data_IF_127997744798
#
_entry.id   IF_127997744798
#
_cell.length_a   1.000
_cell.length_b   1.000
_cell.length_c   1.000
_cell.angle_alpha   90.00
_cell.angle_beta   90.00
_cell.angle_gamma   90.00
#
_symmetry.space_group_name_H-M   'P 1'
#
loop_
_entity.id
_entity.type
_entity.pdbx_description
1 polymer ?
#
# COMPACT_ATOMS: atom_id res chain seq x y z
N UNK A 1 0.61 15.90 1.18
CA UNK A 1 -0.57 15.32 2.24
C UNK A 1 -0.21 13.60 2.53
N UNK A 2 0.14 12.97 3.42
CA UNK A 2 0.20 11.68 4.07
C UNK A 2 -0.84 10.52 3.95
N UNK A 3 -0.43 9.51 3.25
CA UNK A 3 -1.44 8.43 2.58
C UNK A 3 -1.33 7.39 3.17
N UNK A 4 -2.31 6.43 3.48
CA UNK A 4 -1.10 4.89 3.72
C UNK A 4 -1.73 3.81 2.79
N UNK A 5 -1.57 2.59 2.47
CA UNK A 5 -2.03 1.66 1.64
C UNK A 5 -1.30 0.23 2.10
N UNK A 6 -2.80 -0.71 2.95
CA UNK A 6 -2.17 -2.00 2.90
C UNK A 6 -2.36 -2.54 1.74
N UNK A 7 -0.85 -3.42 1.54
CA UNK A 7 -0.75 -4.52 0.73
C UNK A 7 -0.13 -5.72 0.80
N UNK A 8 -0.28 -6.64 -0.11
CA UNK A 8 0.06 -7.63 0.10
C UNK A 8 1.36 -8.08 -0.56
N UNK A 9 1.81 -9.37 -0.54
CA UNK A 9 3.50 -9.45 -0.77
C UNK A 9 3.36 -8.65 -2.06
N UNK A 10 2.47 -9.75 -3.19
CA UNK A 10 2.16 -9.46 -4.79
C UNK A 10 2.86 -7.83 -5.06
N UNK A 11 1.95 -7.13 -4.41
CA UNK A 11 1.63 -5.71 -5.04
C UNK A 11 3.14 -5.22 -4.02
N UNK A 12 3.64 -5.41 -3.10
CA UNK A 12 4.61 -4.89 -2.51
C UNK A 12 6.27 -5.28 -3.61
N UNK A 13 5.99 -6.33 -4.24
CA UNK A 13 7.41 -6.38 -5.02
C UNK A 13 7.06 -5.68 -6.40
N UNK A 14 5.70 -5.25 -7.05
CA UNK A 14 5.31 -4.50 -8.13
C UNK A 14 5.95 -3.18 -7.86
N UNK A 15 5.62 -2.96 -6.57
CA UNK A 15 5.94 -1.13 -5.70
C UNK A 15 7.82 -1.58 -5.63
N UNK A 16 7.98 -2.78 -5.29
CA UNK A 16 9.84 -2.70 -5.53
C UNK A 16 10.54 -2.81 -6.65
N UNK A 17 9.81 -3.10 -7.72
CA UNK A 17 10.71 -3.53 -8.84
C UNK A 17 10.24 -2.12 -9.82
N UNK A 18 8.84 -1.10 -8.74
CA UNK A 18 8.83 0.54 -9.86
C UNK A 18 9.83 1.42 -8.26
N UNK A 19 10.39 1.13 -8.31
CA UNK A 19 11.42 1.65 -7.04
C UNK A 19 10.94 2.54 -6.16
N UNK A 20 9.91 1.98 -5.53
CA UNK A 20 9.17 2.30 -4.56
C UNK A 20 8.43 4.19 -5.07
N UNK A 21 8.52 4.13 -6.05
CA UNK A 21 8.07 5.34 -7.16
C UNK A 21 6.06 5.38 -7.35
N UNK A 22 6.01 4.19 -7.05
CA UNK A 22 4.77 3.48 -7.89
C UNK A 22 3.69 2.82 -7.49
N UNK A 23 2.39 3.02 -7.53
CA UNK A 23 1.64 1.82 -7.44
C UNK A 23 1.40 0.89 -8.50
N UNK A 24 1.02 -0.14 -8.77
CA UNK A 24 0.73 -1.10 -10.13
C UNK A 24 -0.34 -0.64 -10.54
N UNK A 25 -1.06 -0.84 -12.02
CA UNK A 25 -2.45 -0.65 -12.40
C UNK A 25 -3.30 -1.94 -11.88
N UNK A 26 -4.67 -1.37 -11.75
CA UNK A 26 -5.46 -2.41 -10.98
C UNK A 26 -5.99 -3.28 -11.82
N UNK A 27 -6.83 -4.20 -11.53
CA UNK A 27 -6.73 -5.35 -12.62
C UNK A 27 -8.21 -4.87 -12.97
N UNK A 28 -8.70 -4.71 -14.01
CA UNK A 28 -10.06 -4.62 -14.66
C UNK A 28 -11.17 -4.67 -13.91
N UNK A 29 -11.29 -5.62 -13.05
CA UNK A 29 -12.52 -5.89 -11.59
C UNK A 29 -12.74 -4.96 -10.70
N UNK A 30 -11.57 -4.30 -10.99
CA UNK A 30 -11.12 -3.18 -9.58
C UNK A 30 -11.44 -2.25 -10.02
N UNK A 31 -12.58 -1.50 -10.11
CA UNK A 31 -12.64 -0.15 -10.78
C UNK A 31 -11.81 1.25 -9.90
N UNK A 32 -11.51 1.02 -8.35
CA UNK A 32 -10.50 1.92 -7.98
C UNK A 32 -9.58 1.74 -7.90
N UNK A 33 -8.07 2.51 -6.89
CA UNK A 33 -7.55 2.60 -5.76
C UNK A 33 -8.09 3.46 -4.96
N UNK A 34 -7.70 2.87 -3.67
CA UNK A 34 -8.06 3.40 -2.51
C UNK A 34 -6.78 3.64 -1.54
N UNK A 35 -6.37 4.58 -1.31
CA UNK A 35 -5.06 4.40 -0.12
C UNK A 35 -6.11 5.42 0.89
N UNK A 36 -5.76 5.02 2.06
CA UNK A 36 -6.62 5.40 3.39
C UNK A 36 -5.42 6.59 3.91
N UNK A 37 -6.51 7.37 5.00
CA UNK A 37 -5.99 8.23 5.23
C UNK A 37 -5.44 8.07 6.78
N UNK A 38 -5.53 7.17 7.76
CA UNK A 38 -4.95 6.42 8.99
C UNK A 38 -4.75 5.36 9.25
N UNK A 39 -3.12 5.44 9.64
CA UNK A 39 -2.47 3.95 9.97
C UNK A 39 -2.92 2.93 10.15
N UNK A 40 -3.81 3.38 11.52
CA UNK A 40 -4.17 2.39 12.21
C UNK A 40 -5.82 1.28 10.92
N UNK A 41 -5.83 2.60 10.23
CA UNK A 41 -6.94 1.17 9.27
C UNK A 41 -6.01 0.49 8.65
N UNK A 42 -4.92 1.09 8.00
CA UNK A 42 -4.52 0.25 7.00
C UNK A 42 -3.68 -0.83 7.89
N UNK A 43 -3.37 -0.61 9.32
CA UNK A 43 -3.17 -1.46 10.02
C UNK A 43 -3.77 -2.80 10.44
N UNK A 44 -4.66 -2.19 10.73
CA UNK A 44 -6.10 -3.41 10.82
C UNK A 44 -5.97 -4.34 9.49
N UNK A 45 -6.16 -4.13 8.43
CA UNK A 45 -6.12 -4.29 7.15
C UNK A 45 -5.09 -5.01 6.78
N UNK A 46 -3.92 -4.68 7.15
CA UNK A 46 -2.81 -5.49 6.47
C UNK A 46 -2.51 -6.90 7.73
N UNK A 47 -2.84 -7.06 8.87
CA UNK A 47 -2.81 -7.71 9.89
C UNK A 47 -3.92 -8.60 10.22
N UNK A 48 -5.03 -8.03 9.76
CA UNK A 48 -6.02 -9.01 10.06
C UNK A 48 -6.28 -9.45 8.71
N UNK A 49 -6.39 -9.19 7.71
CA UNK A 49 -7.44 -9.44 6.33
C UNK A 49 -5.66 -9.50 5.81
N UNK A 50 -4.45 -9.56 5.36
CA UNK A 50 -3.49 -9.39 4.34
C UNK A 50 -2.89 -10.72 4.98
N UNK A 51 -2.73 -10.75 5.77
CA UNK A 51 -2.31 -12.21 6.77
C UNK A 51 -2.57 -13.56 6.40
N UNK A 52 -4.16 -13.60 6.07
CA UNK A 52 -4.41 -14.31 5.96
C UNK A 52 -5.18 -14.97 4.17
N UNK A 53 -4.91 -13.83 3.27
CA UNK A 53 -4.83 -13.83 2.21
C UNK A 53 -4.00 -14.62 1.34
N UNK A 54 -3.43 -15.34 0.12
CA UNK A 54 -2.51 -15.98 -0.72
C UNK A 54 -1.52 -15.74 0.03
N UNK A 55 -1.24 -14.60 0.40
CA UNK A 55 0.47 -14.19 0.41
C UNK A 55 1.11 -14.24 2.31
N UNK A 56 0.09 -14.73 3.00
CA UNK A 56 -0.08 -14.57 4.30
C UNK A 56 0.89 -13.54 4.66
N UNK A 57 0.84 -12.76 4.05
CA UNK A 57 1.53 -10.96 4.51
C UNK A 57 1.02 -10.09 4.03
N UNK A 58 0.92 -8.80 5.27
CA UNK A 58 0.49 -7.48 5.08
C UNK A 58 1.52 -6.68 5.57
N UNK A 59 1.38 -5.80 4.49
CA UNK A 59 2.64 -4.45 4.55
C UNK A 59 1.79 -3.25 4.91
N UNK A 60 2.20 -2.20 5.86
CA UNK A 60 1.61 -0.86 5.85
C UNK A 60 2.18 0.09 4.95
N UNK A 61 2.44 0.67 3.65
CA UNK A 61 3.07 1.42 2.84
C UNK A 61 2.37 2.94 3.31
N UNK A 62 3.45 3.86 3.07
CA UNK A 62 2.94 5.19 4.10
C UNK A 62 3.68 5.91 2.54
N UNK A 63 3.04 7.16 2.47
CA UNK A 63 3.45 8.14 0.86
C UNK A 63 3.15 8.95 1.31
N UNK A 64 3.61 9.97 0.30
CA UNK A 64 3.68 11.40 0.42
C UNK A 64 2.87 11.66 -0.78
N UNK A 65 1.69 12.56 -1.07
CA UNK A 65 0.89 13.00 -2.29
C UNK A 65 0.79 14.51 -1.92
N UNK A 66 0.83 15.15 -3.44
CA UNK A 66 0.63 16.69 -3.70
C UNK A 66 -0.71 17.02 -2.93
N UNK A 67 -0.35 17.65 -2.45
CA UNK A 67 -2.22 18.49 -1.75
C UNK A 67 -3.07 18.43 -2.54
N UNK A 68 -2.44 19.80 -3.37
CA UNK A 68 -3.10 19.81 -4.50
C UNK A 68 -3.66 19.31 -5.38
N UNK A 69 -3.07 18.46 -5.69
CA UNK A 69 -4.01 17.24 -6.41
C UNK A 69 -4.99 15.83 -5.67
N UNK A 70 -4.58 15.76 -4.57
CA UNK A 70 -5.32 14.90 -3.66
C UNK A 70 -6.77 15.25 -3.20
N UNK A 71 -6.58 17.21 -3.34
CA UNK A 71 -8.07 17.50 -2.52
C UNK A 71 -9.14 17.08 -4.06
N UNK A 72 -9.00 17.09 -5.09
CA UNK A 72 -10.19 16.13 -5.92
C UNK A 72 -10.54 15.06 -5.48
N UNK A 73 -10.19 13.90 -4.93
CA UNK A 73 -11.19 13.04 -4.25
C UNK A 73 -11.23 13.19 -3.21
N UNK A 74 -12.74 13.31 -2.90
CA UNK A 74 -13.55 13.86 -1.57
C UNK A 74 -13.21 12.26 -0.57
N UNK A 75 -12.88 12.73 0.55
CA UNK A 75 -13.29 11.65 1.80
C UNK A 75 -13.70 10.42 2.47
N UNK A 76 -13.76 9.44 1.65
CA UNK A 76 -14.97 8.27 2.12
C UNK A 76 -14.72 7.77 3.37
N UNK A 77 -15.60 7.74 4.28
CA UNK A 77 -16.14 6.80 5.69
C UNK A 77 -16.69 5.86 5.13
N UNK A 78 -16.30 4.58 5.49
CA UNK A 78 -16.93 3.06 4.74
C UNK A 78 -16.49 2.35 6.51
N UNK A 79 -17.98 2.57 6.84
CA UNK A 79 -18.33 2.05 8.56
C UNK A 79 -17.62 3.27 9.59
N UNK A 80 -16.85 2.27 10.40
CA UNK A 80 -16.41 3.33 11.49
C UNK A 80 -15.74 4.41 11.05
N UNK A 81 -15.65 6.19 11.99
CA UNK A 81 -14.78 7.05 11.76
C UNK A 81 -13.68 6.58 11.45
N UNK A 82 -12.50 5.92 12.06
CA UNK A 82 -11.28 5.70 11.47
C UNK A 82 -11.10 5.39 9.86
N UNK A 83 -12.28 4.56 9.82
CA UNK A 83 -12.04 3.95 8.05
C UNK A 83 -12.24 5.08 7.38
N UNK A 84 -11.48 5.90 6.71
CA UNK A 84 -11.47 7.01 5.73
C UNK A 84 -10.37 7.04 4.91
N UNK A 85 -11.32 6.64 3.70
CA UNK A 85 -10.59 6.36 2.53
C UNK A 85 -10.20 7.36 1.38
N UNK A 86 -9.94 7.32 0.29
CA UNK A 86 -9.92 8.11 -1.24
C UNK A 86 -10.46 7.39 -1.95
N UNK A 87 -11.33 7.51 -2.86
CA UNK A 87 -11.67 6.86 -4.21
C UNK A 87 -11.23 7.15 -5.47
N UNK A 88 -10.06 7.24 -6.14
CA UNK A 88 -9.15 7.09 -7.23
C UNK A 88 -10.06 6.21 -8.40
N UNK A 89 -10.14 6.59 -9.96
CA UNK A 89 -10.44 6.08 -10.74
C UNK A 89 -9.01 5.09 -10.87
N UNK A 90 -8.96 3.94 -11.28
CA UNK A 90 -8.24 2.99 -11.65
C UNK A 90 -7.65 3.61 -12.82
N UNK A 91 -8.21 4.00 -13.98
CA UNK A 91 -7.65 5.16 -14.87
C UNK A 91 -7.01 6.14 -14.45
N UNK A 92 -6.98 6.61 -13.27
CA UNK A 92 -6.39 8.00 -13.27
C UNK A 92 -5.12 7.62 -12.00
N UNK A 93 -4.97 6.07 -11.67
CA UNK A 93 -3.61 5.97 -11.12
C UNK A 93 -2.22 6.11 -11.86
N UNK A 94 -2.09 5.71 -13.20
CA UNK A 94 -1.20 6.72 -13.66
C UNK A 94 -0.83 8.07 -13.27
N UNK A 95 -1.54 9.23 -13.26
CA UNK A 95 -1.05 10.34 -12.67
C UNK A 95 -1.77 10.87 -11.59
N UNK A 96 -1.94 9.84 -10.42
CA UNK A 96 -1.99 9.72 -9.05
C UNK A 96 -0.51 9.26 -8.83
N UNK A 97 0.28 8.50 -9.24
CA UNK A 97 1.71 7.79 -9.03
C UNK A 97 2.60 8.98 -9.61
N UNK A 98 2.64 10.13 -10.48
CA UNK A 98 3.35 11.37 -10.73
C UNK A 98 2.93 12.21 -10.08
N UNK A 99 2.04 11.89 -9.12
CA UNK A 99 1.99 13.33 -7.48
C UNK A 99 2.14 12.60 -6.55
N UNK A 100 2.88 11.15 -6.60
CA UNK A 100 3.33 10.99 -5.16
C UNK A 100 5.31 11.63 -5.06
N UNK A 101 5.16 12.22 -3.72
CA UNK A 101 6.67 12.80 -3.69
C UNK A 101 7.53 11.89 -2.99
N UNK A 102 8.62 11.87 -3.48
CA UNK A 102 10.02 11.05 -3.04
C UNK A 102 9.34 9.16 -3.06
N UNK A 103 9.22 8.46 -2.15
CA UNK A 103 9.51 7.03 -2.28
C UNK A 103 8.56 6.56 -1.26
N UNK A 104 7.66 5.94 -1.87
CA UNK A 104 6.90 4.84 -1.01
C UNK A 104 7.21 4.20 0.09
N UNK A 105 7.11 4.32 1.39
CA UNK A 105 7.98 3.41 2.29
C UNK A 105 7.19 2.57 3.29
N UNK A 106 7.48 1.19 3.70
CA UNK A 106 6.89 0.43 4.00
C UNK A 106 6.99 0.61 5.72
N UNK A 107 6.01 1.20 6.24
CA UNK A 107 6.52 1.47 7.49
C UNK A 107 5.99 0.54 9.13
N UNK A 108 5.71 -0.67 8.24
CA UNK A 108 5.09 -2.09 9.58
C UNK A 108 5.16 -3.05 8.01
N UNK A 109 5.61 -4.12 8.77
CA UNK A 109 5.09 -5.72 8.26
C UNK A 109 4.50 -6.83 9.12
N UNK A 110 3.58 -7.50 8.71
CA UNK A 110 2.57 -8.71 9.31
C UNK A 110 2.84 -9.66 8.45
N UNK A 111 2.90 -10.86 9.36
CA UNK A 111 3.38 -12.43 8.60
C UNK A 111 2.12 -12.97 9.43
N UNK A 112 1.65 -13.95 8.29
CA UNK A 112 0.38 -14.66 9.01
C UNK A 112 1.29 -16.38 9.57
N UNK A 113 0.79 -17.31 10.17
CA UNK A 113 1.43 -18.45 10.44
C UNK A 113 1.45 -19.28 9.73
N UNK A 114 1.00 -19.12 8.31
CA UNK A 114 1.55 -20.06 7.07
C UNK A 114 2.40 -19.37 6.30
N UNK A 115 3.35 -18.22 6.19
CA UNK A 115 3.96 -17.24 5.24
C UNK A 115 5.29 -18.20 5.64
N UNK A 116 6.20 -18.74 4.46
CA UNK A 116 7.33 -19.62 4.13
C UNK A 116 8.52 -18.69 3.82
N UNK A 117 8.60 -17.58 3.86
CA UNK A 117 9.60 -16.59 3.57
C UNK A 117 10.54 -16.33 4.31
N UNK A 118 11.93 -16.50 3.88
CA UNK A 118 13.27 -15.84 4.73
C UNK A 118 12.77 -14.11 4.78
N UNK A 119 12.95 -13.92 6.33
CA UNK A 119 12.83 -12.36 6.43
C UNK A 119 14.10 -11.72 6.84
N UNK A 120 14.32 -10.92 6.30
CA UNK A 120 15.74 -9.70 6.80
C UNK A 120 15.28 -8.78 7.94
N UNK A 121 16.50 -9.94 8.90
CA UNK A 121 16.41 -8.83 9.86
C UNK A 121 16.27 -7.70 10.26
N UNK A 122 17.21 -6.82 9.89
CA UNK A 122 17.70 -5.20 9.37
C UNK A 122 15.95 -4.34 8.85
N UNK A 123 15.65 -5.33 7.89
CA UNK A 123 14.52 -4.30 7.12
C UNK A 123 13.10 -5.16 7.80
N UNK A 124 13.13 -5.94 8.39
CA UNK A 124 11.79 -6.67 8.27
C UNK A 124 10.97 -6.76 7.21
N UNK A 125 11.42 -7.17 6.30
CA UNK A 125 11.13 -7.57 4.89
C UNK A 125 11.34 -8.48 4.70
N UNK A 126 10.51 -9.38 3.47
CA UNK A 126 11.03 -10.80 3.18
C UNK A 126 12.23 -10.56 1.82
N UNK A 127 13.44 -11.12 2.21
CA UNK A 127 14.81 -11.07 1.03
C UNK A 127 14.43 -11.24 0.10
N UNK A 128 13.50 -11.61 -0.55
CA UNK A 128 12.30 -12.57 -1.82
C UNK A 128 11.92 -11.11 -2.55
N UNK A 129 11.89 -9.94 -1.94
CA UNK A 129 11.86 -8.51 -2.39
C UNK A 129 12.98 -8.33 -3.36
N UNK A 130 12.47 -8.41 -4.55
CA UNK A 130 13.95 -7.52 -5.38
C UNK A 130 14.08 -6.01 -5.38
N UNK A 131 14.43 -5.98 -4.35
CA UNK A 131 14.88 -4.60 -4.27
C UNK A 131 16.37 -4.18 -4.77
N UNK A 132 16.31 -3.46 -6.12
CA UNK A 132 17.14 -2.84 -6.93
C UNK A 132 17.93 -2.33 -5.86
N UNK A 133 18.80 -3.02 -5.49
CA UNK A 133 19.96 -1.93 -4.60
C UNK A 133 20.88 -0.60 -4.86
N UNK A 134 20.42 0.67 -3.45
CA UNK A 134 20.64 1.63 -3.67
C UNK A 134 21.93 1.72 -4.01
#
# INVERSE_FOLDING_TARGET
MFLYRPVGLKELDLIARANFTAFPPRLPVQPIFYPVLNFEYAEKIARDWNTKSNSFAGFVTKFEVQDCYVKKFPVQTVGSRICQELWVPAEELPEFNRHIIGKIQVVTAYYGENFRGEIDSKTNLPKSLKILAF
#
